data_IF_217088509150
#
_entry.id   IF_217088509150
#
_cell.length_a   1.000
_cell.length_b   1.000
_cell.length_c   1.000
_cell.angle_alpha   90.00
_cell.angle_beta   90.00
_cell.angle_gamma   90.00
#
_symmetry.space_group_name_H-M   'P 1'
#
loop_
_entity.id
_entity.type
_entity.pdbx_description
1 polymer ?
#
# COMPACT_ATOMS: atom_id res chain seq x y z
N UNK A 1 3.39 8.83 -14.70
CA UNK A 1 3.44 9.23 -13.66
C UNK A 1 4.26 9.34 -12.87
N UNK A 2 4.35 10.61 -12.15
CA UNK A 2 5.63 10.64 -11.08
C UNK A 2 5.52 10.18 -9.61
N UNK A 3 6.51 10.25 -8.33
CA UNK A 3 6.35 10.28 -7.88
C UNK A 3 5.62 11.08 -6.48
N UNK A 4 5.63 12.26 -6.75
CA UNK A 4 4.57 13.72 -6.33
C UNK A 4 3.60 13.25 -6.67
N UNK A 5 2.90 13.11 -8.12
CA UNK A 5 1.65 12.85 -8.48
C UNK A 5 1.18 11.70 -7.54
N UNK A 6 1.78 10.35 -7.51
CA UNK A 6 1.51 9.41 -6.36
C UNK A 6 1.30 10.03 -5.50
N UNK A 7 2.23 10.50 -4.58
CA UNK A 7 1.61 10.76 -3.17
C UNK A 7 0.73 11.64 -3.08
N UNK A 8 -0.03 12.48 -4.26
CA UNK A 8 -0.86 13.28 -4.03
C UNK A 8 -2.01 12.59 -4.59
N UNK A 9 -2.17 11.54 -5.14
CA UNK A 9 -3.39 10.74 -5.20
C UNK A 9 -3.29 9.57 -4.10
N UNK A 10 -2.53 9.15 -3.58
CA UNK A 10 -2.45 8.28 -2.19
C UNK A 10 -3.14 9.29 -1.20
N UNK A 11 -2.39 10.42 -1.14
CA UNK A 11 -3.33 11.31 0.02
C UNK A 11 -4.93 11.77 -0.27
N UNK A 12 -5.21 11.45 -1.84
CA UNK A 12 -6.18 11.92 -1.87
C UNK A 12 -7.69 11.29 -1.45
N UNK A 13 -6.99 9.55 -1.59
CA UNK A 13 -7.08 8.58 -1.32
C UNK A 13 -7.63 8.02 0.44
N UNK A 14 -6.58 7.94 0.75
CA UNK A 14 -6.41 8.11 1.92
C UNK A 14 -5.67 9.05 2.74
N UNK A 15 -6.57 9.91 3.82
CA UNK A 15 -5.50 10.93 4.13
C UNK A 15 -5.03 10.96 4.90
N UNK A 16 -3.28 11.60 5.64
CA UNK A 16 -2.42 11.33 6.35
C UNK A 16 -1.21 11.80 6.23
N UNK A 17 -0.32 11.12 6.53
CA UNK A 17 1.02 11.92 6.43
C UNK A 17 1.77 10.42 5.22
N UNK A 18 1.97 11.25 3.91
CA UNK A 18 2.94 10.08 2.79
C UNK A 18 4.47 10.12 3.89
N UNK A 19 5.00 8.66 3.94
CA UNK A 19 6.60 8.53 4.65
C UNK A 19 6.84 8.45 3.54
N UNK A 20 6.93 6.90 2.84
CA UNK A 20 7.04 6.62 1.78
C UNK A 20 6.74 6.56 0.30
N UNK A 21 7.81 6.44 -0.88
CA UNK A 21 6.94 6.27 -2.35
C UNK A 21 7.88 5.26 -3.13
N UNK A 22 7.54 4.25 -3.41
CA UNK A 22 8.31 3.30 -3.43
C UNK A 22 7.30 2.65 -5.26
N UNK A 23 8.48 2.58 -6.26
CA UNK A 23 8.30 2.25 -7.43
C UNK A 23 8.32 0.31 -7.63
N UNK A 24 7.37 0.08 -7.82
CA UNK A 24 7.48 -1.78 -7.31
C UNK A 24 6.92 -2.34 -8.56
N UNK A 25 7.20 -3.67 -9.35
CA UNK A 25 6.49 -3.56 -10.75
C UNK A 25 5.39 -3.01 -11.67
N UNK A 26 5.72 -1.47 -11.96
CA UNK A 26 4.81 -1.06 -12.23
C UNK A 26 3.88 -0.10 -11.85
N UNK A 27 3.73 -0.16 -10.63
CA UNK A 27 2.58 0.67 -9.63
C UNK A 27 3.59 1.35 -8.87
N UNK A 28 3.45 2.36 -7.91
CA UNK A 28 3.75 3.32 -6.99
C UNK A 28 3.26 2.10 -6.07
N UNK A 29 3.47 2.02 -4.73
CA UNK A 29 3.42 2.08 -3.54
C UNK A 29 4.01 3.13 -2.29
N UNK A 30 2.81 3.75 -1.92
CA UNK A 30 2.87 4.93 -0.86
C UNK A 30 2.12 4.27 0.25
N UNK A 31 3.27 4.51 0.99
CA UNK A 31 3.18 4.24 2.88
C UNK A 31 2.23 5.73 3.33
N UNK A 32 0.82 5.65 3.82
CA UNK A 32 0.19 6.78 4.30
C UNK A 32 0.25 6.54 5.79
N UNK A 33 0.77 7.33 7.03
CA UNK A 33 0.33 7.29 8.12
C UNK A 33 -0.81 7.98 8.62
N UNK A 34 -1.76 7.13 8.69
CA UNK A 34 -3.02 7.17 9.16
C UNK A 34 -2.85 8.21 10.91
N UNK A 35 -4.41 8.64 11.25
CA UNK A 35 -4.27 8.60 12.37
C UNK A 35 -4.64 7.81 13.58
N UNK A 36 -3.73 7.50 14.89
CA UNK A 36 -4.08 6.88 15.90
C UNK A 36 -3.15 5.63 15.19
N UNK A 37 -2.07 5.97 14.67
CA UNK A 37 -1.08 4.05 14.49
C UNK A 37 -1.16 3.89 13.28
N UNK A 38 -1.66 4.42 12.53
CA UNK A 38 -2.94 3.52 11.43
C UNK A 38 -1.71 3.89 10.57
N UNK A 39 -1.09 2.39 9.83
CA UNK A 39 -0.37 2.50 8.27
C UNK A 39 -1.11 1.78 7.26
N UNK A 40 -1.43 2.75 6.25
CA UNK A 40 -1.91 2.56 4.91
C UNK A 40 -0.94 2.39 3.56
N UNK A 41 -1.14 1.46 2.89
CA UNK A 41 0.08 1.43 1.62
C UNK A 41 -1.04 1.62 0.73
N UNK A 42 -0.98 2.29 -0.29
CA UNK A 42 -1.54 3.00 -1.12
C UNK A 42 -1.10 1.73 -2.68
N UNK A 43 -1.45 1.67 -3.52
CA UNK A 43 -0.87 0.89 -5.02
C UNK A 43 -1.60 1.85 -5.77
N UNK A 44 -0.94 2.57 -6.85
CA UNK A 44 -1.26 2.97 -7.89
C UNK A 44 -0.39 3.12 -8.81
N UNK A 45 -1.52 2.80 -10.52
CA UNK A 45 -0.67 2.23 -11.28
C UNK A 45 0.25 3.81 -11.81
N UNK A 46 1.40 3.23 -12.39
CA UNK A 46 2.41 4.02 -13.23
C UNK A 46 1.81 4.87 -14.19
N UNK A 47 1.73 3.94 -15.12
CA UNK A 47 1.21 4.45 -16.33
C UNK A 47 -0.71 5.12 -16.17
N UNK A 48 -1.33 5.08 -15.84
CA UNK A 48 -2.94 5.71 -15.67
C UNK A 48 -2.82 7.20 -14.72
N UNK A 49 -1.95 6.66 -13.91
CA UNK A 49 -2.16 7.30 -12.15
C UNK A 49 -3.31 6.66 -10.88
N UNK A 50 -3.95 5.14 -12.12
CA UNK A 50 -5.59 5.36 -11.23
C UNK A 50 -4.78 4.34 -9.50
N UNK A 51 -6.16 4.74 -8.68
CA UNK A 51 -5.49 4.01 -7.36
C UNK A 51 -5.35 2.48 -7.73
N UNK A 52 -5.15 1.73 -7.63
CA UNK A 52 -5.37 -0.30 -7.76
C UNK A 52 -5.56 -0.55 -6.06
N UNK A 53 -5.27 0.13 -5.23
CA UNK A 53 -6.37 -0.14 -3.79
C UNK A 53 -5.26 0.66 -2.68
N UNK A 54 -5.93 -0.09 -1.60
CA UNK A 54 -4.99 0.22 -0.52
C UNK A 54 -5.23 -0.79 0.71
N UNK A 55 -3.97 -1.47 1.45
CA UNK A 55 -3.76 -1.97 2.48
C UNK A 55 -4.45 -1.48 3.87
N UNK A 56 -4.04 -1.81 5.00
CA UNK A 56 -3.62 -1.45 6.46
C UNK A 56 -2.91 -2.51 6.85
N UNK A 57 -1.65 -1.93 7.22
CA UNK A 57 -0.80 -2.59 7.70
C UNK A 57 -1.24 -2.95 9.26
N UNK A 58 -2.05 -3.60 9.36
CA UNK A 58 -2.10 -4.32 10.80
C UNK A 58 -1.17 -5.10 11.09
N UNK A 59 -0.18 -4.78 12.69
CA UNK A 59 0.81 -5.72 13.12
C UNK A 59 -0.04 -7.44 13.51
N UNK A 60 -1.12 -7.57 13.04
CA UNK A 60 -1.98 -8.99 13.04
C UNK A 60 -1.73 -9.53 12.28
N UNK A 61 -1.00 -9.46 11.03
CA UNK A 61 -1.17 -10.63 10.01
C UNK A 61 0.32 -11.38 9.95
N UNK A 62 0.43 -11.99 11.19
CA UNK A 62 1.19 -13.10 11.88
C UNK A 62 0.22 -14.46 11.46
N UNK A 63 -0.68 -14.24 10.94
CA UNK A 63 -2.13 -15.14 10.80
C UNK A 63 -2.38 -16.53 9.61
N UNK A 64 -1.36 -16.08 7.94
CA UNK A 64 -1.80 -16.70 7.26
C UNK A 64 -0.70 -17.29 6.29
N UNK A 65 0.31 -17.25 6.90
CA UNK A 65 1.79 -18.50 6.63
C UNK A 65 0.81 -20.00 7.02
N UNK A 66 0.07 -20.52 7.35
CA UNK A 66 -0.56 -21.23 7.24
C UNK A 66 -1.51 -22.21 6.28
N UNK A 67 -1.38 -21.40 5.01
CA UNK A 67 -1.76 -22.15 3.83
C UNK A 67 -0.96 -22.77 3.04
N UNK A 68 0.41 -22.43 3.42
CA UNK A 68 1.89 -22.76 2.58
C UNK A 68 2.19 -24.32 3.52
N UNK A 69 1.92 -24.37 4.45
CA UNK A 69 2.79 -25.61 5.55
C UNK A 69 1.85 -26.96 5.14
N UNK A 70 0.82 -26.79 4.97
CA UNK A 70 0.01 -27.95 4.27
C UNK A 70 -0.18 -28.70 3.94
N UNK A 71 0.83 -29.38 2.96
CA UNK A 71 0.76 -30.31 2.57
C UNK A 71 0.01 -31.38 2.86
N UNK A 72 -1.00 -31.26 2.09
CA UNK A 72 -1.17 -33.08 1.74
C UNK A 72 -1.41 -33.37 -0.05
N UNK A 73 -0.48 -34.18 -0.59
CA UNK A 73 -0.06 -36.08 -0.33
C UNK A 73 0.30 -36.41 -1.28
#
# INVERSE_FOLDING_TARGET
MTAAEAIAAALKYKPGTAVSAELDDGAWEVDVLGGGDTWHSVWIDRGTGEVLGAERDDEDDAGEVRAALRGPR
#
